data_IF_835071998547
#
_entry.id   IF_835071998547
#
_cell.length_a   1.000
_cell.length_b   1.000
_cell.length_c   1.000
_cell.angle_alpha   90.00
_cell.angle_beta   90.00
_cell.angle_gamma   90.00
#
_symmetry.space_group_name_H-M   'P 1'
#
loop_
_entity.id
_entity.type
_entity.pdbx_description
1 polymer ?
#
# COMPACT_ATOMS: atom_id res chain seq x y z
N UNK A 1 -15.56 -41.23 6.99
CA UNK A 1 -14.43 -40.33 6.63
C UNK A 1 -14.04 -39.19 7.33
N UNK A 2 -13.15 -38.27 8.63
CA UNK A 2 -13.23 -37.59 9.00
C UNK A 2 -12.31 -36.69 8.00
N UNK A 3 -13.11 -35.75 8.06
CA UNK A 3 -13.07 -34.47 7.77
C UNK A 3 -11.53 -33.79 8.53
N UNK A 4 -10.42 -33.92 7.48
CA UNK A 4 -8.83 -32.98 7.87
C UNK A 4 -8.87 -31.67 7.92
N UNK A 5 -9.27 -31.28 9.11
CA UNK A 5 -9.28 -30.03 9.76
C UNK A 5 -7.87 -29.37 8.99
N UNK A 6 -7.83 -28.15 8.38
CA UNK A 6 -7.02 -27.11 8.13
C UNK A 6 -6.13 -27.36 8.60
N UNK A 7 -4.77 -27.26 8.49
CA UNK A 7 -3.65 -26.56 9.64
C UNK A 7 -3.60 -24.77 9.94
N UNK A 8 -3.99 -24.81 11.16
CA UNK A 8 -4.20 -23.75 11.72
C UNK A 8 -2.53 -22.95 12.17
N UNK A 9 -2.21 -22.20 11.32
CA UNK A 9 -1.06 -21.46 11.59
C UNK A 9 -1.42 -20.56 12.70
N UNK A 10 0.17 -19.86 13.72
CA UNK A 10 -0.48 -19.18 15.05
C UNK A 10 -0.72 -17.36 14.03
N UNK A 11 -1.48 -16.64 13.84
CA UNK A 11 -1.10 -15.18 13.17
C UNK A 11 0.05 -14.59 14.32
N UNK A 12 1.28 -14.73 13.80
CA UNK A 12 2.61 -13.83 14.33
C UNK A 12 2.71 -12.65 13.45
N UNK A 13 2.86 -12.16 14.21
CA UNK A 13 3.25 -10.61 14.22
C UNK A 13 5.24 -10.20 13.98
N UNK A 14 5.18 -10.61 12.41
CA UNK A 14 6.67 -10.35 12.11
C UNK A 14 7.10 -8.83 12.05
N UNK A 15 6.10 -7.93 11.69
CA UNK A 15 6.59 -6.30 11.24
C UNK A 15 7.18 -5.45 12.40
N UNK A 16 7.09 -6.44 13.95
CA UNK A 16 7.34 -5.74 14.91
C UNK A 16 8.90 -5.68 15.40
N UNK A 17 9.37 -6.53 14.39
CA UNK A 17 11.04 -6.69 15.08
C UNK A 17 12.20 -6.32 14.00
N UNK A 18 11.61 -5.11 13.17
CA UNK A 18 12.12 -4.79 12.31
C UNK A 18 12.86 -3.75 11.34
N UNK A 19 14.35 -3.77 12.97
CA UNK A 19 14.71 -2.50 13.40
C UNK A 19 16.57 -2.70 12.49
N UNK A 20 16.85 -3.50 11.74
CA UNK A 20 18.24 -3.74 10.94
C UNK A 20 17.91 -4.05 9.59
N UNK A 21 18.47 -2.85 8.73
CA UNK A 21 18.90 -3.46 7.29
C UNK A 21 19.51 -4.71 7.55
N UNK A 22 19.93 -5.62 6.63
CA UNK A 22 20.90 -6.22 5.99
C UNK A 22 22.10 -5.73 5.73
N UNK A 23 22.31 -4.63 5.31
CA UNK A 23 23.77 -3.55 4.75
C UNK A 23 25.12 -3.82 6.22
N UNK A 24 24.12 -4.03 7.37
CA UNK A 24 25.22 -4.45 8.60
C UNK A 24 25.68 -5.44 8.84
N UNK A 25 25.31 -6.53 8.73
CA UNK A 25 25.68 -8.15 8.51
C UNK A 25 26.61 -8.40 8.19
N UNK A 26 27.61 -9.14 8.89
CA UNK A 26 28.87 -9.92 8.11
C UNK A 26 28.29 -11.00 7.64
N UNK A 27 29.04 -11.71 6.80
CA UNK A 27 28.17 -13.00 5.48
C UNK A 27 28.79 -13.93 6.51
N UNK A 28 30.09 -14.30 7.22
CA UNK A 28 30.22 -15.55 7.82
C UNK A 28 28.70 -15.33 9.48
N UNK A 29 28.08 -14.47 9.40
CA UNK A 29 27.45 -14.42 11.01
C UNK A 29 25.82 -14.88 9.83
N UNK A 30 25.78 -14.33 9.33
CA UNK A 30 24.38 -14.74 8.24
C UNK A 30 24.69 -16.49 7.36
N UNK A 31 25.92 -17.19 7.35
CA UNK A 31 25.79 -18.16 7.19
C UNK A 31 25.69 -19.01 9.07
N UNK A 32 25.82 -18.84 10.14
CA UNK A 32 25.82 -19.68 11.28
C UNK A 32 24.67 -19.52 11.36
N UNK A 33 23.80 -18.63 11.04
CA UNK A 33 21.98 -18.13 11.09
C UNK A 33 21.08 -19.54 10.66
N UNK A 34 21.98 -19.40 9.28
CA UNK A 34 21.42 -20.42 8.52
C UNK A 34 21.63 -22.24 8.85
N UNK A 35 22.68 -22.68 9.47
CA UNK A 35 22.88 -23.71 10.03
C UNK A 35 22.13 -24.17 11.45
N UNK A 36 21.31 -23.41 12.16
CA UNK A 36 20.73 -23.60 13.34
C UNK A 36 19.54 -23.34 13.00
N UNK A 37 18.99 -23.46 11.94
CA UNK A 37 17.46 -23.78 11.89
C UNK A 37 16.65 -25.15 10.87
N UNK A 38 16.73 -25.36 12.14
CA UNK A 38 16.11 -26.91 11.73
C UNK A 38 13.98 -26.96 12.14
N UNK A 39 13.70 -26.55 10.40
CA UNK A 39 12.25 -26.62 10.34
C UNK A 39 11.04 -25.45 10.35
N UNK A 40 11.24 -24.51 9.77
CA UNK A 40 10.77 -23.41 9.78
C UNK A 40 10.03 -23.61 8.17
N UNK A 41 8.46 -23.01 7.66
CA UNK A 41 8.15 -22.91 6.50
C UNK A 41 8.03 -21.89 6.45
N UNK A 42 8.28 -21.32 5.17
CA UNK A 42 8.44 -20.08 4.69
C UNK A 42 7.08 -20.07 3.72
N UNK A 43 6.61 -18.50 3.85
CA UNK A 43 5.11 -18.67 3.02
C UNK A 43 5.26 -17.28 2.39
N UNK A 44 5.24 -17.11 0.77
CA UNK A 44 4.79 -16.23 0.15
C UNK A 44 3.57 -15.45 -0.37
N UNK A 45 3.16 -14.47 0.16
CA UNK A 45 2.07 -13.79 0.02
C UNK A 45 2.52 -12.34 -0.93
N UNK A 46 1.77 -12.95 -2.06
CA UNK A 46 1.49 -12.29 -3.50
C UNK A 46 -0.16 -11.04 -2.75
N UNK A 47 0.43 -9.48 -2.93
CA UNK A 47 -0.56 -8.46 -3.16
C UNK A 47 -0.68 -7.50 -4.53
N UNK A 48 -1.59 -8.01 -5.06
CA UNK A 48 -1.54 -7.11 -6.17
C UNK A 48 -3.15 -5.89 -5.90
N UNK A 49 -2.23 -4.79 -6.54
CA UNK A 49 -3.23 -3.51 -5.64
C UNK A 49 -3.15 -3.04 -7.68
N UNK A 50 -4.17 -2.38 -7.97
CA UNK A 50 -4.27 -2.56 -9.33
C UNK A 50 -2.86 -2.66 -10.55
N UNK A 51 -1.97 -1.75 -10.39
CA UNK A 51 -0.72 -1.85 -11.24
C UNK A 51 0.22 -2.23 -10.36
N UNK A 52 0.36 -2.10 -9.37
CA UNK A 52 1.59 -2.81 -8.21
C UNK A 52 1.31 -4.11 -7.91
N UNK A 53 2.02 -4.45 -8.19
CA UNK A 53 2.35 -5.72 -7.14
C UNK A 53 3.78 -6.07 -6.55
N UNK A 54 3.19 -6.66 -4.84
CA UNK A 54 4.41 -6.85 -3.76
C UNK A 54 4.08 -7.84 -3.26
N UNK A 55 5.19 -8.57 -3.14
CA UNK A 55 5.26 -9.74 -2.44
C UNK A 55 5.82 -9.80 -1.17
N UNK A 56 5.80 -10.44 -0.17
CA UNK A 56 6.27 -10.65 0.80
C UNK A 56 6.48 -12.20 1.28
N UNK A 57 7.62 -12.14 1.77
CA UNK A 57 8.29 -14.09 1.79
C UNK A 57 8.85 -13.76 3.20
N UNK A 58 7.72 -14.92 4.17
CA UNK A 58 8.09 -14.84 5.52
C UNK A 58 8.26 -15.95 6.64
N UNK A 59 8.77 -16.39 7.68
CA UNK A 59 8.34 -17.40 8.21
C UNK A 59 6.88 -17.61 8.95
N UNK A 60 6.52 -19.02 8.92
CA UNK A 60 5.58 -18.98 9.55
C UNK A 60 5.78 -20.35 10.48
N UNK A 61 5.39 -19.85 12.17
CA UNK A 61 5.43 -21.38 12.58
C UNK A 61 4.61 -21.71 13.30
N UNK A 62 4.56 -23.01 13.59
CA UNK A 62 3.20 -23.78 13.60
C UNK A 62 2.99 -24.18 15.17
N UNK A 63 4.16 -23.86 16.31
CA UNK A 63 3.89 -23.47 17.44
C UNK A 63 4.79 -22.44 17.96
N UNK A 64 4.61 -21.81 19.12
CA UNK A 64 5.94 -21.15 19.92
C UNK A 64 7.28 -22.14 20.27
N UNK A 65 7.28 -23.02 20.25
CA UNK A 65 8.00 -24.08 20.35
C UNK A 65 9.38 -24.10 19.49
N UNK A 66 8.98 -23.66 18.27
CA UNK A 66 9.40 -23.40 16.97
C UNK A 66 10.56 -22.17 16.92
N UNK A 67 9.99 -21.17 17.83
CA UNK A 67 10.83 -19.91 17.77
C UNK A 67 12.20 -20.28 18.76
N UNK A 68 12.68 -19.90 18.40
CA UNK A 68 14.43 -19.80 19.01
C UNK A 68 14.72 -19.79 20.73
N UNK A 69 14.62 -19.92 21.62
CA UNK A 69 14.90 -20.12 23.02
C UNK A 69 15.48 -18.09 23.39
N UNK A 70 16.17 -17.97 22.50
CA UNK A 70 17.00 -16.16 22.47
C UNK A 70 16.16 -15.50 21.71
N UNK A 71 15.34 -16.21 21.53
CA UNK A 71 13.98 -14.97 20.87
C UNK A 71 12.66 -14.98 21.89
N UNK A 72 12.29 -15.75 22.71
CA UNK A 72 11.29 -16.11 23.89
C UNK A 72 11.85 -15.28 25.33
N UNK A 73 12.72 -14.69 25.42
CA UNK A 73 13.28 -14.12 26.22
C UNK A 73 13.55 -12.66 25.95
N UNK A 74 12.85 -11.91 24.99
CA UNK A 74 13.26 -10.49 24.69
C UNK A 74 11.24 -10.48 25.47
N UNK A 75 11.15 -9.80 26.74
CA UNK A 75 9.85 -9.52 27.08
C UNK A 75 9.84 -8.02 27.29
N UNK A 76 10.09 -7.24 25.69
CA UNK A 76 9.62 -5.82 25.66
C UNK A 76 8.54 -5.64 25.44
N UNK A 77 8.11 -4.27 25.86
CA UNK A 77 6.42 -3.52 26.31
C UNK A 77 6.07 -4.32 24.83
N UNK A 78 4.99 -4.72 24.80
CA UNK A 78 4.63 -5.24 23.46
C UNK A 78 3.24 -4.50 23.16
N UNK A 79 3.24 -3.53 23.94
CA UNK A 79 2.10 -2.31 23.64
C UNK A 79 2.71 -1.29 22.34
N UNK A 80 4.09 -1.08 22.94
CA UNK A 80 4.37 0.07 21.80
C UNK A 80 5.00 -0.76 20.67
N UNK A 81 5.34 -1.63 20.62
CA UNK A 81 5.34 -2.14 19.12
C UNK A 81 4.35 -2.63 18.63
N UNK A 82 3.16 -3.21 19.32
CA UNK A 82 1.93 -3.80 18.74
C UNK A 82 1.76 -2.77 17.48
N UNK A 83 1.59 -1.24 18.67
CA UNK A 83 0.84 -0.01 18.00
C UNK A 83 1.68 0.80 16.97
N UNK A 84 3.20 0.50 16.84
CA UNK A 84 4.03 0.57 15.54
C UNK A 84 3.63 -0.07 14.77
N UNK A 85 3.55 -1.69 14.78
CA UNK A 85 2.89 -2.20 14.13
C UNK A 85 1.63 -2.07 13.33
N UNK A 86 0.76 -1.89 13.92
CA UNK A 86 -0.62 -1.61 13.37
C UNK A 86 -0.40 -0.14 12.76
N UNK A 87 -0.01 0.57 13.23
CA UNK A 87 0.50 2.02 12.28
C UNK A 87 0.52 1.57 11.19
N UNK A 88 2.04 0.70 10.81
CA UNK A 88 2.73 0.49 9.47
C UNK A 88 2.09 -0.34 8.87
N UNK A 89 0.95 -1.36 9.40
CA UNK A 89 0.20 -2.06 8.66
C UNK A 89 -0.99 -1.36 7.90
N UNK A 90 -1.80 -0.25 8.86
CA UNK A 90 -2.40 0.60 8.12
C UNK A 90 -1.95 1.17 7.34
N UNK A 91 -0.91 2.25 7.04
CA UNK A 91 -0.34 2.64 6.12
C UNK A 91 -0.37 2.08 5.06
N UNK A 92 0.44 0.70 4.84
CA UNK A 92 0.67 -0.59 4.13
C UNK A 92 -1.28 -0.68 3.11
N UNK A 93 -2.20 -1.19 3.93
CA UNK A 93 -3.32 -1.28 3.50
C UNK A 93 -3.75 -0.03 3.02
N UNK A 94 -3.70 1.33 3.24
CA UNK A 94 -4.61 2.65 2.38
C UNK A 94 -3.82 2.85 1.21
N UNK A 95 -2.08 2.65 1.60
CA UNK A 95 -1.62 2.98 -0.59
C UNK A 95 -1.84 1.65 -1.14
N UNK A 96 -2.50 0.71 -0.91
CA UNK A 96 -2.91 -0.51 -1.56
C UNK A 96 -4.26 0.02 -1.40
N UNK A 97 -5.31 0.04 -0.97
CA UNK A 97 -6.51 0.70 -1.05
C UNK A 97 -6.32 1.39 -2.33
N UNK A 98 -5.63 2.83 -2.07
CA UNK A 98 -5.42 4.02 -3.13
C UNK A 98 -4.94 2.92 -4.46
N UNK A 99 -4.09 2.65 -4.39
CA UNK A 99 -3.35 1.51 -5.70
C UNK A 99 -4.39 0.87 -6.52
N UNK A 100 -5.40 0.22 -5.83
CA UNK A 100 -6.68 -0.57 -6.08
C UNK A 100 -7.72 0.02 -7.03
N UNK A 101 -7.92 1.51 -6.49
CA UNK A 101 -9.40 2.36 -6.58
C UNK A 101 -8.77 3.40 -7.21
N UNK A 102 -7.96 4.38 -7.42
CA UNK A 102 -7.57 5.44 -8.05
C UNK A 102 -6.50 5.81 -9.09
N UNK A 103 -6.56 6.13 -10.07
CA UNK A 103 -5.32 6.06 -11.29
C UNK A 103 -5.08 7.83 -12.05
N UNK A 104 -4.42 7.68 -12.73
CA UNK A 104 -3.41 9.43 -12.87
C UNK A 104 -5.28 10.46 -13.76
N UNK A 105 -5.86 9.55 -13.72
CA UNK A 105 -7.31 10.22 -14.20
C UNK A 105 -8.30 11.12 -12.63
N UNK A 106 -7.88 10.29 -11.66
CA UNK A 106 -8.67 10.77 -10.52
C UNK A 106 -7.97 12.03 -9.63
N UNK A 107 -8.51 12.31 -8.70
CA UNK A 107 -8.27 13.71 -7.81
C UNK A 107 -7.57 13.15 -7.09
N UNK A 108 -6.32 14.33 -6.34
CA UNK A 108 -5.83 14.76 -5.29
C UNK A 108 -6.08 16.41 -4.80
N UNK A 109 -6.35 16.06 -3.52
CA UNK A 109 -6.72 17.23 -2.98
C UNK A 109 -6.01 17.66 -1.62
N UNK A 110 -5.93 18.79 -1.24
CA UNK A 110 -5.49 19.44 0.20
C UNK A 110 -6.82 20.49 0.31
N UNK A 111 -7.31 20.47 1.31
CA UNK A 111 -8.06 21.23 1.86
C UNK A 111 -8.06 22.00 2.70
N UNK A 112 -7.78 23.31 3.03
CA UNK A 112 -7.54 23.98 4.22
C UNK A 112 -8.83 24.82 5.16
N UNK A 113 -8.30 25.44 5.61
CA UNK A 113 -9.14 26.87 6.34
C UNK A 113 -9.43 27.85 6.12
N UNK A 114 -10.09 29.15 5.83
CA UNK A 114 -9.86 30.71 6.75
C UNK A 114 -9.65 30.72 7.68
N UNK A 115 -9.41 31.81 8.30
CA UNK A 115 -9.51 31.99 9.52
C UNK A 115 -10.96 32.31 10.07
N UNK A 116 -11.90 31.84 9.49
CA UNK A 116 -13.47 32.85 9.95
C UNK A 116 -14.28 31.16 10.55
N UNK A 117 -13.46 30.33 9.20
CA UNK A 117 -13.90 28.93 9.82
C UNK A 117 -13.49 27.77 9.91
N UNK A 118 -12.08 28.29 10.50
CA UNK A 118 -11.01 26.87 11.06
C UNK A 118 -11.32 26.85 12.51
N UNK A 119 -11.40 25.04 12.36
CA UNK A 119 -12.01 24.63 13.67
C UNK A 119 -11.25 24.78 14.89
N UNK A 120 -11.71 24.68 16.05
CA UNK A 120 -10.82 25.23 17.22
C UNK A 120 -9.52 24.21 17.56
N UNK A 121 -8.64 24.28 17.73
CA UNK A 121 -7.16 23.65 18.36
C UNK A 121 -8.11 22.21 19.10
N UNK A 122 -7.45 20.93 18.57
CA UNK A 122 -8.22 20.16 18.89
C UNK A 122 -9.50 19.43 18.38
N UNK A 123 -10.30 20.08 18.58
CA UNK A 123 -11.70 19.88 17.67
C UNK A 123 -11.95 19.24 16.34
N UNK A 124 -11.17 17.51 16.46
CA UNK A 124 -11.35 16.88 15.22
C UNK A 124 -12.67 16.78 14.90
N UNK A 125 -13.36 16.68 16.02
CA UNK A 125 -15.08 16.37 15.62
C UNK A 125 -15.55 17.19 14.83
N UNK A 126 -15.92 18.96 15.46
CA UNK A 126 -15.49 20.00 14.25
C UNK A 126 -15.02 19.95 12.17
N UNK A 127 -13.86 19.41 12.62
CA UNK A 127 -12.79 19.26 10.86
C UNK A 127 -13.72 17.96 10.56
N UNK A 128 -14.33 16.87 11.28
CA UNK A 128 -14.58 15.67 10.71
C UNK A 128 -15.92 16.01 9.88
N UNK A 129 -16.86 16.96 10.31
CA UNK A 129 -18.08 17.15 10.46
C UNK A 129 -18.18 18.26 8.84
N UNK A 130 -17.02 18.94 8.75
CA UNK A 130 -16.94 19.76 7.50
C UNK A 130 -16.70 19.01 6.70
N UNK A 131 -15.99 17.84 6.52
CA UNK A 131 -15.14 16.44 5.39
C UNK A 131 -16.64 15.99 5.23
N UNK A 132 -17.30 15.95 6.25
CA UNK A 132 -18.44 14.79 5.92
C UNK A 132 -19.92 15.72 4.94
N UNK A 133 -19.79 17.08 4.98
CA UNK A 133 -20.57 18.10 4.98
C UNK A 133 -20.25 18.05 3.25
N UNK A 134 -18.82 18.35 2.90
CA UNK A 134 -18.51 18.35 1.66
C UNK A 134 -18.40 17.57 0.65
N UNK A 135 -18.31 15.75 1.29
CA UNK A 135 -18.67 14.46 0.60
C UNK A 135 -20.04 14.46 0.18
N UNK A 136 -21.00 15.20 0.70
CA UNK A 136 -22.50 15.46 0.68
C UNK A 136 -22.93 16.29 -0.16
N UNK A 137 -21.99 17.28 -0.56
CA UNK A 137 -22.12 17.97 -1.09
C UNK A 137 -21.87 17.98 -2.72
N UNK A 138 -20.69 17.09 -2.71
CA UNK A 138 -20.25 16.50 -4.00
C UNK A 138 -21.00 15.08 -4.24
N UNK A 139 -21.69 14.37 -3.67
CA UNK A 139 -22.43 13.57 -3.48
C UNK A 139 -23.77 13.90 -4.71
N UNK A 140 -24.36 15.27 -3.55
CA UNK A 140 -25.69 15.36 -4.16
C UNK A 140 -25.23 16.48 -5.61
N UNK A 141 -24.33 16.74 -6.11
CA UNK A 141 -23.79 17.42 -7.55
C UNK A 141 -23.48 16.12 -7.98
N UNK A 142 -23.14 15.40 -8.00
CA UNK A 142 -23.40 13.51 -8.67
C UNK A 142 -24.73 13.07 -9.25
N UNK A 143 -25.47 13.51 -8.16
CA UNK A 143 -26.76 12.80 -8.20
C UNK A 143 -27.86 13.35 -8.98
N UNK A 144 -27.35 14.83 -9.14
CA UNK A 144 -28.24 15.79 -10.33
C UNK A 144 -27.60 15.48 -11.59
N UNK A 145 -26.83 14.94 -11.76
CA UNK A 145 -25.70 14.44 -12.90
C UNK A 145 -26.26 13.28 -13.35
N UNK A 146 -26.73 12.27 -12.72
CA UNK A 146 -26.94 10.88 -12.50
C UNK A 146 -25.85 10.24 -12.61
N UNK A 147 -24.76 10.77 -11.39
CA UNK A 147 -23.81 10.13 -11.09
C UNK A 147 -23.90 8.95 -9.85
N UNK A 148 -23.20 8.22 -9.92
CA UNK A 148 -22.79 6.82 -8.71
C UNK A 148 -21.97 7.93 -7.62
N UNK A 149 -22.31 7.45 -6.00
CA UNK A 149 -21.63 8.44 -5.16
C UNK A 149 -20.20 8.21 -5.00
N UNK A 150 -19.45 9.54 -4.97
CA UNK A 150 -17.95 9.30 -5.05
C UNK A 150 -17.38 7.60 -3.99
N UNK A 151 -16.22 7.70 -4.75
CA UNK A 151 -15.31 6.91 -4.15
C UNK A 151 -14.16 7.87 -3.72
N UNK A 152 -13.59 7.72 -2.52
CA UNK A 152 -12.50 8.52 -1.64
C UNK A 152 -12.08 7.42 -1.09
N UNK A 153 -10.87 8.24 -0.48
CA UNK A 153 -9.79 7.96 0.81
C UNK A 153 -9.53 9.59 1.17
N UNK A 154 -9.62 9.43 2.93
CA UNK A 154 -9.26 10.67 3.47
C UNK A 154 -8.43 10.62 4.56
N UNK A 155 -7.18 11.59 4.83
CA UNK A 155 -6.96 11.77 6.24
C UNK A 155 -7.40 13.34 6.38
N UNK A 156 -7.48 13.09 7.63
CA UNK A 156 -7.32 14.97 8.66
C UNK A 156 -5.98 15.07 9.29
N UNK A 157 -5.66 16.09 9.00
CA UNK A 157 -4.24 16.31 9.59
C UNK A 157 -4.77 17.76 10.76
N UNK A 158 -3.52 17.39 11.44
CA UNK A 158 -4.08 18.66 12.79
C UNK A 158 -2.37 18.77 13.03
N UNK A 159 -1.78 20.25 13.00
CA UNK A 159 -0.79 20.67 13.60
C UNK A 159 -0.58 21.80 14.25
N UNK A 160 -1.06 22.21 15.84
CA UNK A 160 -0.74 23.19 16.98
C UNK A 160 0.23 24.30 16.28
N UNK A 161 1.30 23.88 16.30
CA UNK A 161 2.90 24.64 15.54
C UNK A 161 2.65 24.94 14.48
N UNK A 162 1.78 24.23 13.35
CA UNK A 162 1.95 24.64 12.23
C UNK A 162 0.67 26.13 11.52
N UNK A 163 1.51 26.75 10.27
CA UNK A 163 0.66 27.65 9.91
C UNK A 163 -0.90 27.44 9.48
N UNK A 164 -0.64 26.11 8.85
CA UNK A 164 -2.14 25.55 8.29
C UNK A 164 -2.33 24.36 9.45
N UNK A 165 -2.88 24.58 10.51
CA UNK A 165 -3.06 23.61 11.90
C UNK A 165 -4.17 23.10 11.50
N UNK A 166 -5.25 23.11 10.72
CA UNK A 166 -6.31 22.00 9.69
C UNK A 166 -5.84 21.66 8.41
N UNK A 167 -6.11 21.10 8.04
CA UNK A 167 -6.47 19.88 6.60
C UNK A 167 -6.54 18.78 6.24
N UNK A 168 -7.41 18.56 5.46
CA UNK A 168 -7.41 17.55 4.56
C UNK A 168 -7.22 16.84 3.47
N UNK A 169 -6.72 15.47 3.55
CA UNK A 169 -5.97 15.12 2.29
C UNK A 169 -6.84 14.14 1.61
N UNK A 170 -7.10 14.21 0.39
CA UNK A 170 -8.54 13.40 -0.14
C UNK A 170 -7.84 13.18 -1.71
N UNK A 171 -7.98 11.67 -1.70
CA UNK A 171 -8.10 10.95 -3.26
C UNK A 171 -9.35 10.92 -3.34
N UNK A 172 -9.72 11.00 -4.42
CA UNK A 172 -11.14 10.82 -5.20
C UNK A 172 -11.29 10.56 -6.33
N UNK A 173 -12.37 9.93 -6.79
CA UNK A 173 -12.45 9.65 -8.51
C UNK A 173 -12.23 10.71 -9.44
N UNK A 174 -12.40 11.06 -10.37
CA UNK A 174 -12.27 12.27 -11.26
C UNK A 174 -13.82 12.22 -12.17
N UNK A 175 -14.69 11.35 -11.58
CA UNK A 175 -15.90 11.65 -12.46
C UNK A 175 -16.64 13.03 -12.57
N UNK A 176 -16.00 13.71 -11.78
CA UNK A 176 -16.77 14.88 -11.86
C UNK A 176 -15.62 15.88 -12.00
N UNK A 177 -15.30 17.23 -12.54
CA UNK A 177 -14.03 18.04 -12.98
C UNK A 177 -13.55 18.90 -11.41
N UNK A 178 -12.45 18.94 -11.79
CA UNK A 178 -11.62 19.85 -10.14
C UNK A 178 -12.59 20.99 -9.61
N UNK A 179 -12.92 22.05 -10.68
CA UNK A 179 -13.60 23.25 -10.68
C UNK A 179 -14.97 23.06 -10.09
N UNK A 180 -15.50 22.11 -10.00
CA UNK A 180 -16.88 21.33 -9.17
C UNK A 180 -16.62 21.34 -8.06
N UNK A 181 -15.65 20.24 -7.98
CA UNK A 181 -15.31 19.33 -7.19
C UNK A 181 -14.40 20.30 -5.77
N UNK A 182 -14.00 21.37 -6.16
CA UNK A 182 -13.35 22.73 -5.49
C UNK A 182 -14.22 23.82 -4.94
N UNK A 183 -15.29 24.26 -5.38
CA UNK A 183 -15.94 24.78 -5.59
C UNK A 183 -17.00 24.37 -4.47
N UNK A 184 -17.19 22.93 -3.93
CA UNK A 184 -17.88 22.39 -2.65
C UNK A 184 -17.41 22.64 -1.80
N UNK A 185 -16.24 22.72 -1.31
CA UNK A 185 -15.53 22.93 -0.22
C UNK A 185 -15.86 24.68 -0.14
N UNK A 186 -16.73 24.70 1.07
CA UNK A 186 -16.61 26.18 1.33
C UNK A 186 -16.40 26.47 2.64
N UNK A 187 -14.94 26.34 3.28
CA UNK A 187 -14.47 26.32 4.52
C UNK A 187 -13.25 27.89 4.07
N UNK A 188 -12.87 27.36 2.82
CA UNK A 188 -11.49 28.30 2.58
C UNK A 188 -11.70 28.17 0.76
N UNK A 189 -10.91 29.52 0.17
CA UNK A 189 -10.60 29.52 -1.19
C UNK A 189 -8.81 28.88 -1.42
N UNK A 190 -8.15 28.87 -0.50
CA UNK A 190 -7.18 28.35 -0.64
C UNK A 190 -6.46 26.79 -0.82
N UNK A 191 -7.22 26.22 -1.71
CA UNK A 191 -7.15 24.70 -1.77
C UNK A 191 -6.13 24.66 -3.01
N UNK A 192 -5.55 23.31 -2.84
CA UNK A 192 -4.61 23.19 -4.01
C UNK A 192 -5.56 21.55 -4.30
N UNK A 193 -5.82 21.56 -5.46
CA UNK A 193 -6.19 20.39 -6.50
C UNK A 193 -5.83 20.04 -7.64
N UNK A 194 -5.31 19.08 -7.60
CA UNK A 194 -4.78 18.42 -8.78
C UNK A 194 -4.76 16.90 -9.41
N UNK A 195 -4.59 16.72 -10.39
CA UNK A 195 -4.92 15.27 -10.97
C UNK A 195 -3.89 14.39 -10.09
N UNK A 196 -3.84 13.28 -9.75
CA UNK A 196 -2.72 12.36 -9.44
C UNK A 196 -2.19 11.66 -10.55
N UNK A 197 -0.79 11.54 -9.90
CA UNK A 197 0.19 11.12 -11.02
C UNK A 197 1.08 10.24 -10.41
N UNK A 198 1.30 8.91 -11.25
CA UNK A 198 1.77 7.63 -10.86
C UNK A 198 3.16 7.89 -10.99
N UNK A 199 3.89 7.72 -9.83
CA UNK A 199 5.75 7.66 -10.39
C UNK A 199 5.89 6.20 -10.55
N UNK A 200 6.84 5.96 -10.23
CA UNK A 200 7.85 4.61 -10.47
C UNK A 200 6.71 3.55 -9.49
N UNK A 201 7.07 4.36 -8.35
CA UNK A 201 5.91 3.43 -6.90
C UNK A 201 4.56 3.64 -7.50
N UNK A 202 4.07 3.88 -8.37
CA UNK A 202 2.48 4.42 -8.44
C UNK A 202 1.77 5.44 -7.58
N UNK A 203 1.06 5.22 -6.64
CA UNK A 203 0.77 6.58 -5.52
C UNK A 203 1.31 6.42 -4.88
N UNK A 204 2.72 5.69 -4.18
CA UNK A 204 2.86 5.68 -3.16
C UNK A 204 3.50 6.52 -2.32
N UNK A 205 4.17 7.40 -3.18
CA UNK A 205 4.70 8.79 -2.46
C UNK A 205 3.52 9.18 -1.95
N UNK A 206 2.90 9.08 -2.13
CA UNK A 206 1.43 10.84 -2.27
C UNK A 206 0.61 10.05 -0.93
N UNK A 207 0.46 8.31 -0.73
CA UNK A 207 0.38 7.34 0.06
C UNK A 207 0.61 7.73 1.30
N UNK A 208 2.11 7.64 1.47
CA UNK A 208 3.00 8.21 2.72
C UNK A 208 2.96 9.34 3.14
N UNK A 209 2.74 10.23 1.74
CA UNK A 209 2.47 11.61 2.75
C UNK A 209 1.36 11.63 3.03
N UNK A 210 -0.04 11.23 3.01
CA UNK A 210 -1.01 11.32 3.47
C UNK A 210 -1.05 10.71 5.16
N UNK A 211 -0.59 9.57 5.13
CA UNK A 211 -0.41 8.68 6.39
C UNK A 211 0.33 9.02 7.37
N UNK A 212 1.69 9.66 7.51
CA UNK A 212 2.89 10.21 7.91
C UNK A 212 2.40 11.23 8.92
N UNK A 213 1.33 11.73 8.72
CA UNK A 213 1.36 12.78 10.10
C UNK A 213 1.15 12.44 11.44
N UNK A 214 2.56 13.42 12.18
CA UNK A 214 3.49 12.82 13.33
C UNK A 214 2.59 13.76 14.41
N UNK A 215 2.07 14.45 14.22
CA UNK A 215 1.40 15.20 15.25
C UNK A 215 -0.38 14.92 15.48
N UNK A 216 -0.57 13.27 15.97
CA UNK A 216 -2.28 13.29 15.96
C UNK A 216 -2.56 13.05 17.07
N UNK A 217 -3.71 13.50 17.24
CA UNK A 217 -4.80 13.32 18.64
C UNK A 217 -5.02 11.89 18.84
N UNK A 218 -5.16 11.26 19.66
CA UNK A 218 -5.08 10.25 20.67
C UNK A 218 -6.58 9.82 20.18
N UNK A 219 -6.60 8.26 19.76
CA UNK A 219 -7.79 7.81 19.87
C UNK A 219 -8.43 7.40 18.44
N UNK A 220 -8.24 8.47 17.91
CA UNK A 220 -8.87 8.78 16.26
C UNK A 220 -8.21 7.74 15.19
N UNK A 221 -9.18 7.44 14.09
CA UNK A 221 -9.19 7.09 13.00
C UNK A 221 -8.21 7.30 11.68
N UNK A 222 -6.86 6.47 11.52
CA UNK A 222 -6.04 7.39 10.48
C UNK A 222 -6.43 7.92 9.20
N UNK A 223 -7.32 7.11 8.72
CA UNK A 223 -7.91 7.42 7.68
C UNK A 223 -9.22 6.99 7.42
N UNK A 224 -10.20 7.97 6.27
CA UNK A 224 -11.41 7.40 6.45
C UNK A 224 -11.63 7.25 4.71
N UNK A 225 -12.73 6.45 4.21
CA UNK A 225 -13.01 6.05 3.43
C UNK A 225 -14.32 6.27 2.71
N UNK A 226 -15.07 5.96 1.87
CA UNK A 226 -16.15 5.88 1.19
C UNK A 226 -16.50 4.39 1.03
N UNK A 227 -17.87 3.87 1.03
CA UNK A 227 -17.88 2.38 0.72
C UNK A 227 -17.88 2.03 -0.23
N UNK A 228 -17.63 0.78 -0.66
CA UNK A 228 -17.65 -0.07 -1.95
C UNK A 228 -16.23 0.20 -2.54
N UNK A 229 -15.08 0.49 -1.82
CA UNK A 229 -13.54 0.60 -2.28
C UNK A 229 -13.34 -1.29 -2.56
N UNK A 230 -12.36 -1.58 -3.68
CA UNK A 230 -11.66 -3.12 -4.04
C UNK A 230 -11.11 -2.78 -3.03
N UNK A 231 -10.88 -3.93 -2.13
CA UNK A 231 -9.63 -4.43 -1.21
C UNK A 231 -8.56 -5.06 -2.58
N UNK A 232 -7.64 -4.91 -2.00
CA UNK A 232 -6.51 -5.18 -2.54
C UNK A 232 -6.12 -6.83 -2.65
N UNK A 233 -5.83 -7.48 -3.84
CA UNK A 233 -6.09 -9.10 -4.18
C UNK A 233 -4.70 -10.08 -3.34
N UNK A 234 -4.98 -10.37 -2.48
CA UNK A 234 -4.10 -11.29 -1.42
C UNK A 234 -3.97 -12.62 -1.91
N UNK A 235 -2.85 -13.49 -2.38
CA UNK A 235 -2.56 -14.65 -2.20
C UNK A 235 -1.30 -15.24 -1.39
N UNK A 236 -1.38 -16.51 -0.46
CA UNK A 236 -0.43 -17.07 -0.12
C UNK A 236 -0.16 -18.20 -0.30
N UNK A 237 0.99 -18.44 -0.48
CA UNK A 237 1.57 -19.89 -1.39
C UNK A 237 2.95 -20.06 -0.14
N UNK A 238 3.12 -21.19 -0.47
CA UNK A 238 4.02 -22.63 0.43
C UNK A 238 5.23 -22.86 -0.67
N UNK A 239 5.00 -22.79 -1.91
CA UNK A 239 5.58 -23.38 -3.14
C UNK A 239 5.46 -23.06 -4.35
N UNK A 240 6.83 -22.62 -5.22
CA UNK A 240 6.97 -21.84 -6.56
C UNK A 240 7.39 -22.97 -7.65
N UNK A 241 7.18 -22.89 -8.56
CA UNK A 241 7.95 -23.57 -9.93
C UNK A 241 9.46 -22.10 -10.11
N UNK A 242 10.63 -23.12 -9.90
CA UNK A 242 11.84 -22.53 -10.33
C UNK A 242 11.75 -21.91 -11.80
N UNK A 243 11.18 -22.20 -12.67
CA UNK A 243 10.95 -21.74 -13.94
C UNK A 243 9.43 -22.62 -14.87
N UNK A 244 9.38 -21.65 -15.95
CA UNK A 244 8.09 -22.41 -16.71
C UNK A 244 7.99 -23.36 -16.71
N UNK A 245 7.06 -24.75 -16.57
CA UNK A 245 7.89 -26.50 -16.79
C UNK A 245 8.45 -27.42 -15.47
N UNK A 246 8.89 -26.34 -14.79
CA UNK A 246 9.70 -26.95 -13.75
C UNK A 246 8.42 -27.56 -12.15
N UNK A 247 8.95 -28.28 -11.79
CA UNK A 247 8.44 -28.98 -10.62
C UNK A 247 8.07 -27.60 -9.47
N UNK A 248 7.30 -28.10 -8.52
CA UNK A 248 7.14 -26.87 -7.68
C UNK A 248 8.65 -27.04 -6.39
N UNK A 249 9.17 -26.16 -5.90
CA UNK A 249 9.57 -26.38 -4.91
C UNK A 249 9.33 -25.43 -3.84
N UNK A 250 9.69 -25.68 -2.30
CA UNK A 250 8.94 -24.72 -1.31
C UNK A 250 9.91 -23.33 -1.40
N UNK A 251 8.83 -22.47 -0.82
CA UNK A 251 9.75 -21.28 -0.63
C UNK A 251 10.92 -21.07 0.04
N UNK A 252 10.99 -21.59 1.12
CA UNK A 252 12.39 -22.33 2.09
C UNK A 252 13.33 -21.85 1.35
N UNK A 253 13.20 -23.26 0.06
CA UNK A 253 14.66 -23.11 -0.81
C UNK A 253 14.93 -22.33 -1.47
N UNK A 254 14.18 -21.05 -1.94
CA UNK A 254 14.98 -19.96 -2.65
C UNK A 254 15.56 -18.63 -1.55
N UNK A 255 15.24 -18.84 -0.25
CA UNK A 255 15.09 -17.94 0.56
C UNK A 255 16.88 -18.01 1.09
N UNK A 256 17.81 -18.95 1.32
CA UNK A 256 18.55 -18.70 1.55
C UNK A 256 19.52 -18.61 0.33
N UNK A 257 19.08 -18.47 -1.02
CA UNK A 257 19.75 -18.03 -1.89
C UNK A 257 20.01 -16.57 -2.27
N UNK A 258 18.20 -16.27 -2.10
CA UNK A 258 18.07 -14.60 -2.24
C UNK A 258 18.63 -13.94 -0.54
N UNK A 259 19.63 -14.62 0.19
CA UNK A 259 19.09 -13.72 1.71
C UNK A 259 21.11 -13.53 1.26
N UNK A 260 21.74 -15.07 0.77
CA UNK A 260 22.93 -14.64 0.47
C UNK A 260 23.50 -13.94 -0.51
N UNK A 261 22.59 -14.22 -1.45
CA UNK A 261 22.98 -13.45 -2.59
C UNK A 261 21.84 -12.34 -3.48
N UNK A 262 21.52 -11.44 -2.76
CA UNK A 262 20.61 -10.33 -3.08
C UNK A 262 20.57 -10.33 -4.71
N UNK A 263 21.52 -9.96 -5.77
CA UNK A 263 21.56 -9.50 -6.75
C UNK A 263 20.35 -10.47 -7.09
N UNK A 264 20.64 -11.94 -6.75
CA UNK A 264 19.64 -13.29 -7.44
C UNK A 264 18.25 -12.75 -7.24
N UNK A 265 17.96 -11.97 -6.43
CA UNK A 265 16.02 -11.51 -6.20
C UNK A 265 15.44 -11.33 -7.42
N UNK A 266 16.49 -10.43 -8.17
CA UNK A 266 15.46 -9.78 -9.35
C UNK A 266 15.34 -10.74 -10.57
N UNK A 267 16.45 -11.66 -10.41
CA UNK A 267 16.38 -12.76 -11.56
C UNK A 267 15.32 -13.89 -11.04
N UNK A 268 15.17 -14.16 -9.88
CA UNK A 268 14.35 -14.85 -9.45
C UNK A 268 12.90 -14.64 -9.74
N UNK A 269 12.37 -13.52 -9.28
CA UNK A 269 11.22 -12.84 -9.43
C UNK A 269 10.82 -12.95 -11.11
N UNK A 270 12.01 -12.53 -11.92
CA UNK A 270 11.17 -12.54 -13.25
C UNK A 270 11.07 -13.64 -13.69
N UNK A 271 11.38 -15.20 -13.32
CA UNK A 271 11.08 -16.67 -13.83
C UNK A 271 10.14 -16.79 -12.82
N UNK A 272 9.31 -15.98 -11.39
CA UNK A 272 8.53 -16.17 -11.06
C UNK A 272 7.23 -15.22 -11.48
N UNK A 273 7.37 -14.37 -12.39
CA UNK A 273 6.56 -13.35 -12.50
C UNK A 273 7.09 -12.49 -13.72
N UNK A 274 6.81 -12.92 -14.90
CA UNK A 274 7.68 -12.48 -16.01
C UNK A 274 7.30 -11.38 -17.09
N UNK A 275 5.41 -11.19 -16.69
CA UNK A 275 5.25 -10.19 -17.18
C UNK A 275 5.25 -8.75 -16.30
N UNK A 276 5.85 -9.10 -15.40
CA UNK A 276 6.37 -7.95 -14.38
C UNK A 276 7.53 -7.05 -14.50
N UNK A 277 7.39 -5.73 -13.94
CA UNK A 277 8.90 -5.28 -14.27
C UNK A 277 8.84 -5.23 -12.65
N UNK A 278 10.73 -4.98 -12.57
CA UNK A 278 11.13 -4.93 -10.66
C UNK A 278 10.92 -4.00 -10.45
N UNK A 279 10.93 -3.23 -9.46
CA UNK A 279 11.19 -2.01 -9.09
C UNK A 279 12.16 -2.13 -7.79
N UNK A 280 12.43 -2.92 -6.62
CA UNK A 280 12.86 -2.83 -5.48
C UNK A 280 13.15 -4.40 -5.11
N UNK A 281 13.73 -4.57 -4.05
CA UNK A 281 13.59 -5.29 -2.95
C UNK A 281 14.62 -4.87 -1.44
N UNK A 282 14.09 -5.29 -0.45
CA UNK A 282 14.93 -5.66 0.48
C UNK A 282 14.70 -7.16 1.50
N UNK A 283 15.43 -7.26 2.55
CA UNK A 283 15.74 -8.27 2.94
C UNK A 283 16.29 -7.77 4.05
N UNK A 284 14.94 -8.38 5.38
CA UNK A 284 15.32 -7.98 6.67
C UNK A 284 15.55 -9.21 7.66
N UNK A 285 15.93 -8.94 8.69
CA UNK A 285 16.54 -9.87 9.68
C UNK A 285 15.58 -9.69 10.86
N UNK A 286 14.96 -10.82 11.48
CA UNK A 286 14.30 -10.21 12.98
C UNK A 286 15.28 -10.97 13.79
N UNK A 287 15.55 -9.98 14.57
CA UNK A 287 16.57 -10.57 15.64
C UNK A 287 15.91 -11.75 16.89
N UNK A 288 14.14 -11.29 16.96
CA UNK A 288 13.71 -12.33 17.72
C UNK A 288 13.10 -13.70 17.56
N UNK A 289 12.96 -13.99 16.22
CA UNK A 289 12.65 -15.52 16.12
C UNK A 289 13.69 -16.12 15.30
N UNK A 290 15.07 -14.79 15.06
CA UNK A 290 16.23 -15.36 14.63
C UNK A 290 15.66 -16.01 12.93
N UNK A 291 14.74 -15.15 11.92
CA UNK A 291 14.36 -15.48 10.69
C UNK A 291 15.05 -14.04 9.46
N UNK A 292 14.40 -14.42 8.64
CA UNK A 292 14.56 -13.78 7.46
C UNK A 292 13.20 -13.46 6.63
N UNK A 293 13.24 -12.27 6.16
CA UNK A 293 12.02 -11.41 5.63
C UNK A 293 12.20 -11.07 4.30
N UNK A 294 11.50 -11.28 3.37
CA UNK A 294 11.97 -10.15 1.88
C UNK A 294 10.89 -10.05 1.64
N UNK A 295 10.86 -8.65 1.63
CA UNK A 295 10.05 -7.75 0.69
C UNK A 295 10.66 -7.15 -0.63
N UNK A 296 9.95 -7.38 -1.53
CA UNK A 296 10.14 -6.98 -3.18
C UNK A 296 8.94 -5.94 -3.72
N UNK A 297 9.19 -5.22 -4.67
CA UNK A 297 7.96 -4.73 -5.61
C UNK A 297 8.02 -4.78 -6.80
N UNK A 298 7.00 -4.76 -7.48
CA UNK A 298 7.11 -4.88 -8.83
C UNK A 298 6.00 -4.30 -9.48
N UNK A 299 5.62 -3.44 -11.00
CA UNK A 299 4.65 -3.40 -11.81
C UNK A 299 4.36 -4.11 -12.62
N UNK A 300 2.95 -4.66 -12.96
CA UNK A 300 3.02 -4.81 -14.23
C UNK A 300 3.09 -3.96 -15.42
N UNK A 301 3.83 -4.98 -16.19
CA UNK A 301 4.40 -4.33 -17.49
C UNK A 301 3.13 -3.69 -18.35
N UNK A 302 3.50 -2.28 -18.39
CA UNK A 302 2.49 -1.67 -19.39
C UNK A 302 2.66 -2.44 -21.27
N UNK A 303 1.84 -2.83 -21.91
CA UNK A 303 1.58 -3.45 -23.09
C UNK A 303 2.10 -2.07 -24.49
N UNK A 304 3.19 -2.11 -24.60
CA UNK A 304 3.45 -0.63 -25.64
C UNK A 304 2.50 -1.20 -26.91
N UNK A 305 0.98 -1.05 -26.99
CA UNK A 305 0.08 -1.06 -28.19
C UNK A 305 -1.09 -0.73 -27.61
N UNK A 306 -0.88 0.48 -27.31
CA UNK A 306 -2.36 1.35 -27.79
C UNK A 306 -1.81 3.00 -27.57
N UNK A 307 -0.91 3.20 -28.89
CA UNK A 307 -1.00 4.65 -28.93
C UNK A 307 -0.63 4.73 -30.65
N UNK A 308 -2.40 4.43 -31.25
CA UNK A 308 -2.29 4.67 -32.71
C UNK A 308 -3.68 5.53 -33.09
N UNK A 309 -2.99 6.91 -32.71
CA UNK A 309 -4.07 8.10 -33.25
C UNK A 309 -4.62 7.85 -34.62
N UNK A 310 -5.61 7.01 -34.50
CA UNK A 310 -6.88 7.36 -35.52
C UNK A 310 -6.99 8.83 -35.38
N UNK A 311 -6.46 9.93 -35.58
CA UNK A 311 -6.97 10.95 -36.57
C UNK A 311 -7.61 10.77 -37.83
N UNK A 312 -8.94 10.74 -37.22
CA UNK A 312 -10.57 10.54 -38.01
C UNK A 312 -10.22 12.26 -39.33
N UNK A 313 -9.55 11.54 -39.98
CA UNK A 313 -9.36 12.78 -41.78
C UNK A 313 -10.81 12.23 -42.26
N UNK A 314 -11.80 13.01 -41.93
CA UNK A 314 -13.07 12.87 -42.95
C UNK A 314 -12.65 13.90 -43.93
N UNK A 315 -12.45 13.04 -44.85
CA UNK A 315 -12.56 14.01 -46.39
C UNK A 315 -13.73 14.61 -46.80
N UNK A 316 -13.99 16.00 -46.80
CA UNK A 316 -14.48 16.62 -47.49
C UNK A 316 -14.29 16.47 -48.99
N UNK A 317 -14.77 15.42 -50.11
CA UNK A 317 -15.25 15.78 -50.80
C UNK A 317 -15.70 16.65 -51.56
N UNK A 318 -15.00 17.48 -52.08
CA UNK A 318 -15.33 18.99 -53.10
C UNK A 318 -15.36 18.42 -54.74
N UNK A 319 -16.53 18.15 -54.93
CA UNK A 319 -17.07 17.59 -56.28
C UNK A 319 -17.16 19.17 -57.18
N UNK A 320 -16.15 19.25 -58.31
CA UNK A 320 -16.26 20.17 -59.13
C UNK A 320 -16.42 19.16 -60.25
N UNK A 321 -17.57 19.28 -60.77
CA UNK A 321 -17.78 20.02 -62.45
C UNK A 321 -18.73 20.04 -62.68
N UNK A 322 -19.53 21.29 -63.98
CA UNK A 322 -20.02 21.34 -64.79
C UNK A 322 -21.29 21.64 -64.29
#
# INVERSE_FOLDING_TARGET
MARKRGMQYIPYDYEAAYNKAMEDMHEWFIENLFQHRKKVIYALKEITAGDQFEIEIYPQFRSMDEVPPEGRTIKKDNNKAQKNLNDKNARKYVERLINENFSDRDIWMTLTYDDEHLPPDGDVDAAIKNVQKYIRRINYQRKKRGLPNAKYVYVTAYNPDAEIRWHHHIVMDGALDMETVESCWKQSSRNEVRRLQTDENGLSGMANYIVEEKNRVPSEKRWNSSQGLRDPRIKVVHSKRPAAGGSYKKIGSFVDKMVKDRDSIPEILKKWYPDMDFTNAAVYYNDFNCMFYIHARMRKRRSTGEKTNKTDKTGIEKSRFI
#
